data_IF_073092897147
#
_entry.id   IF_073092897147
#
_cell.length_a   1.000
_cell.length_b   1.000
_cell.length_c   1.000
_cell.angle_alpha   90.00
_cell.angle_beta   90.00
_cell.angle_gamma   90.00
#
_symmetry.space_group_name_H-M   'P 1'
#
loop_
_entity.id
_entity.type
_entity.pdbx_description
1 polymer ?
#
# COMPACT_ATOMS: atom_id res chain seq x y z
N UNK A 1 -3.00 25.77 4.62
CA UNK A 1 -4.03 24.12 4.25
C UNK A 1 -4.27 24.30 5.77
N UNK A 2 -5.56 23.57 6.15
CA UNK A 2 -6.08 23.41 7.25
C UNK A 2 -5.66 22.26 7.94
N UNK A 3 -5.48 21.81 9.37
CA UNK A 3 -4.96 20.52 9.62
C UNK A 3 -6.07 19.46 9.00
N UNK A 4 -7.03 19.83 8.89
CA UNK A 4 -8.06 18.23 8.30
C UNK A 4 -7.71 18.42 7.38
N UNK A 5 -7.62 18.89 6.22
CA UNK A 5 -7.50 19.17 4.70
C UNK A 5 -5.96 18.08 4.84
N UNK A 6 -4.91 18.32 5.64
CA UNK A 6 -3.69 17.79 5.84
C UNK A 6 -3.46 16.27 6.18
N UNK A 7 -4.67 15.93 6.89
CA UNK A 7 -5.01 14.76 7.29
C UNK A 7 -6.14 13.91 6.33
N UNK A 8 -7.08 14.55 5.46
CA UNK A 8 -7.62 13.66 4.37
C UNK A 8 -6.30 13.78 3.43
N UNK A 9 -5.45 14.33 3.31
CA UNK A 9 -4.67 14.34 2.08
C UNK A 9 -3.51 12.74 2.46
N UNK A 10 -3.07 13.09 3.50
CA UNK A 10 -2.69 11.41 3.95
C UNK A 10 -3.26 10.81 3.72
N UNK A 11 -3.88 10.63 4.48
CA UNK A 11 -4.87 9.03 4.32
C UNK A 11 -5.50 8.89 2.94
N UNK A 12 -5.38 9.75 2.03
CA UNK A 12 -5.66 9.47 0.09
C UNK A 12 -4.82 8.96 0.04
N UNK A 13 -3.37 9.90 -0.08
CA UNK A 13 -1.71 9.27 -0.57
C UNK A 13 -1.43 7.89 -0.14
N UNK A 14 -2.22 7.38 1.15
CA UNK A 14 -1.99 6.52 1.71
C UNK A 14 -2.23 5.07 1.38
N UNK A 15 -4.18 5.56 0.98
CA UNK A 15 -5.35 4.66 0.31
C UNK A 15 -4.61 4.10 -1.02
N UNK A 16 -3.89 4.90 -1.43
CA UNK A 16 -3.21 4.31 -3.08
C UNK A 16 -1.92 4.42 -2.86
N UNK A 17 -1.64 3.72 -1.60
CA UNK A 17 0.03 3.27 -1.39
C UNK A 17 1.20 3.85 -1.94
N UNK A 18 0.53 5.39 -1.81
CA UNK A 18 2.06 6.43 -2.22
C UNK A 18 3.11 6.50 -1.24
N UNK A 19 2.55 6.15 -0.15
CA UNK A 19 3.69 6.34 0.80
C UNK A 19 4.31 5.01 1.39
N UNK A 20 5.95 4.90 1.48
CA UNK A 20 6.38 4.21 2.28
C UNK A 20 6.25 4.41 3.77
N UNK A 21 6.76 3.50 4.81
CA UNK A 21 7.04 4.14 6.07
C UNK A 21 7.25 4.98 6.33
N UNK A 22 8.29 5.32 6.09
CA UNK A 22 9.10 6.27 6.24
C UNK A 22 9.09 7.45 5.73
N UNK A 23 8.17 7.57 4.49
CA UNK A 23 7.83 8.50 3.75
C UNK A 23 6.41 9.43 4.66
N UNK A 24 5.82 8.29 4.86
CA UNK A 24 4.42 8.72 5.91
C UNK A 24 4.90 9.07 7.16
N UNK A 25 6.05 8.60 7.86
CA UNK A 25 6.46 9.37 9.05
C UNK A 25 7.18 10.41 9.26
N UNK A 26 7.60 11.12 7.71
CA UNK A 26 8.55 12.21 7.84
C UNK A 26 7.30 13.27 7.29
N UNK A 27 6.09 13.13 6.79
CA UNK A 27 5.22 13.56 6.55
C UNK A 27 4.08 14.17 7.85
N UNK A 28 4.20 13.20 8.74
CA UNK A 28 3.42 13.07 9.83
C UNK A 28 4.35 13.93 11.15
N UNK A 29 5.53 14.29 10.89
CA UNK A 29 6.57 15.14 11.54
C UNK A 29 6.41 16.11 10.89
N UNK A 30 6.35 16.80 9.60
CA UNK A 30 6.00 17.72 9.05
C UNK A 30 4.17 18.32 9.57
N UNK A 31 3.27 17.56 9.47
CA UNK A 31 2.15 18.01 9.58
C UNK A 31 2.21 18.54 11.51
N UNK A 32 3.20 17.72 12.45
CA UNK A 32 3.02 17.90 14.21
C UNK A 32 3.37 19.32 14.37
N UNK A 33 5.04 19.38 13.51
CA UNK A 33 5.79 21.00 13.16
C UNK A 33 4.79 21.93 12.38
N UNK A 34 4.15 21.61 11.86
CA UNK A 34 2.76 23.32 11.14
C UNK A 34 2.09 23.59 12.39
N UNK A 35 1.15 22.40 12.60
CA UNK A 35 0.08 22.12 13.03
C UNK A 35 0.01 22.30 14.90
N UNK A 36 0.80 21.95 15.44
CA UNK A 36 1.32 21.64 16.87
C UNK A 36 0.56 20.46 17.39
N UNK A 37 -0.16 20.76 18.82
CA UNK A 37 -1.23 20.12 19.24
C UNK A 37 -2.45 19.94 18.05
N UNK A 38 -2.76 20.49 17.00
CA UNK A 38 -4.21 20.50 16.39
C UNK A 38 -3.86 19.42 15.60
N UNK A 39 -2.22 18.96 15.05
CA UNK A 39 -2.05 17.75 14.10
C UNK A 39 -2.78 16.95 14.03
N UNK A 40 -3.23 16.33 15.31
CA UNK A 40 -3.64 15.13 16.15
C UNK A 40 -4.44 14.85 17.12
N UNK A 41 -5.78 14.14 16.99
CA UNK A 41 -6.54 13.83 18.11
C UNK A 41 -5.63 12.62 19.07
N UNK A 42 -6.16 12.65 20.51
CA UNK A 42 -5.71 11.81 21.48
C UNK A 42 -6.61 10.81 20.98
N UNK A 43 -6.16 9.30 20.92
CA UNK A 43 -6.95 8.07 20.54
C UNK A 43 -6.01 6.54 20.73
N UNK A 44 -6.46 5.88 21.33
CA UNK A 44 -5.70 4.40 21.00
C UNK A 44 -6.06 3.74 19.63
N UNK A 45 -5.12 3.25 18.94
CA UNK A 45 -5.55 2.32 17.99
C UNK A 45 -5.72 0.88 18.33
N UNK A 46 -6.68 0.04 17.77
CA UNK A 46 -6.53 -1.76 18.16
C UNK A 46 -5.81 -2.39 17.11
N UNK A 47 -4.74 -3.06 16.92
CA UNK A 47 -3.86 -3.25 16.43
C UNK A 47 -4.64 -4.91 15.66
N UNK A 48 -4.56 -4.97 14.29
CA UNK A 48 -5.10 -6.59 14.16
C UNK A 48 -4.16 -7.39 13.67
N UNK A 49 -4.07 -8.15 13.64
CA UNK A 49 -3.17 -9.38 13.46
C UNK A 49 -2.50 -9.44 12.02
N UNK A 50 -1.25 -9.99 11.80
CA UNK A 50 -1.14 -10.18 10.03
C UNK A 50 -0.96 -10.95 9.79
N UNK A 51 -1.39 -11.33 8.46
CA UNK A 51 -1.50 -11.13 7.38
C UNK A 51 -2.90 -9.88 7.52
N UNK A 52 -2.35 -8.61 6.44
CA UNK A 52 -3.45 -7.61 6.61
C UNK A 52 -3.93 -7.52 5.18
N UNK A 53 -4.95 -7.56 4.61
CA UNK A 53 -5.88 -7.23 3.32
C UNK A 53 -6.14 -5.64 3.02
N UNK A 54 -6.74 -5.77 1.63
CA UNK A 54 -6.71 -4.69 1.51
C UNK A 54 -8.16 -3.83 2.05
N UNK A 55 -9.19 -5.12 2.48
CA UNK A 55 -9.77 -4.57 3.46
C UNK A 55 -9.99 -4.46 4.90
N UNK A 56 -8.50 -4.69 5.49
CA UNK A 56 -8.53 -4.42 6.86
C UNK A 56 -8.21 -2.49 6.34
N UNK A 57 -7.59 -2.72 5.35
CA UNK A 57 -6.97 -0.87 5.39
C UNK A 57 -8.11 -0.11 4.98
N UNK A 58 -9.35 -0.59 4.27
CA UNK A 58 -10.72 0.49 4.03
C UNK A 58 -10.95 0.16 5.37
N UNK A 59 -11.17 -1.01 6.56
CA UNK A 59 -11.86 -0.67 7.65
C UNK A 59 -10.97 0.80 8.58
N UNK A 60 -9.49 0.93 8.56
CA UNK A 60 -9.35 1.81 8.90
C UNK A 60 -9.60 3.59 8.14
N UNK A 61 -9.92 3.66 6.72
CA UNK A 61 -10.08 4.85 6.29
C UNK A 61 -11.53 4.86 7.09
N UNK A 62 -12.35 3.94 7.30
CA UNK A 62 -13.72 4.03 7.80
C UNK A 62 -13.53 4.40 9.33
N UNK A 63 -12.61 4.16 10.12
CA UNK A 63 -12.55 4.36 11.45
C UNK A 63 -11.84 6.34 11.26
N UNK A 64 -11.49 6.41 10.33
CA UNK A 64 -10.41 7.63 10.21
C UNK A 64 -12.05 9.24 10.09
N UNK A 65 -12.90 8.27 8.74
CA UNK A 65 -14.61 8.67 8.51
C UNK A 65 -15.22 9.23 9.87
N UNK A 66 -14.96 8.36 10.93
CA UNK A 66 -16.02 8.19 12.46
C UNK A 66 -14.46 8.82 13.06
N UNK A 67 -13.68 9.90 12.42
CA UNK A 67 -12.85 10.79 13.40
C UNK A 67 -11.75 10.28 14.31
N UNK A 68 -11.07 8.52 13.75
CA UNK A 68 -9.68 8.46 14.14
C UNK A 68 -8.77 8.98 13.53
N UNK A 69 -7.87 10.01 14.46
CA UNK A 69 -6.84 10.84 14.04
C UNK A 69 -5.86 11.11 15.00
N UNK A 70 -5.40 9.91 15.55
CA UNK A 70 -4.14 10.17 16.35
C UNK A 70 -3.44 9.94 15.83
N UNK A 71 -2.13 10.46 16.24
CA UNK A 71 -0.74 10.02 15.64
C UNK A 71 -0.17 8.34 14.98
N UNK A 72 -0.59 7.65 16.08
CA UNK A 72 -0.86 6.46 16.30
C UNK A 72 -1.97 5.49 15.52
N UNK A 73 -2.65 6.25 15.37
CA UNK A 73 -3.53 5.58 14.04
C UNK A 73 -3.05 5.93 12.66
N UNK A 74 -2.41 6.97 12.19
CA UNK A 74 -2.19 7.62 10.95
C UNK A 74 -0.36 6.30 10.42
N UNK A 75 0.34 6.29 11.42
CA UNK A 75 1.53 5.37 11.65
C UNK A 75 1.02 3.95 10.95
N UNK A 76 -0.21 3.55 11.97
CA UNK A 76 -0.92 2.08 11.69
C UNK A 76 -1.21 1.88 10.73
N UNK A 77 -2.11 2.54 9.84
CA UNK A 77 -2.87 2.92 8.58
C UNK A 77 -1.80 2.90 7.12
N UNK A 78 -0.58 3.69 7.95
CA UNK A 78 0.82 3.50 6.73
C UNK A 78 1.39 2.52 7.00
N UNK A 79 1.76 2.01 7.48
CA UNK A 79 2.53 0.34 8.08
C UNK A 79 1.26 -0.74 7.06
N UNK A 80 0.10 -1.01 7.68
CA UNK A 80 -0.84 -1.56 6.77
C UNK A 80 -1.10 -1.26 5.20
N UNK A 81 -0.88 0.08 4.82
CA UNK A 81 -0.65 0.01 3.55
C UNK A 81 0.35 -0.19 2.62
N UNK A 82 1.50 -0.07 3.20
CA UNK A 82 3.02 -0.33 2.88
C UNK A 82 2.91 -2.18 2.45
N UNK A 83 2.30 -3.22 3.57
CA UNK A 83 2.19 -3.92 3.33
C UNK A 83 1.84 -4.90 2.03
N UNK A 84 0.28 -3.90 2.06
CA UNK A 84 -0.41 -4.52 1.11
C UNK A 84 -0.29 -3.68 0.02
N UNK A 85 0.55 -2.95 -0.17
CA UNK A 85 0.66 -2.93 -1.78
C UNK A 85 2.27 -2.97 -2.15
N UNK A 86 3.04 -3.68 -0.94
CA UNK A 86 4.31 -4.52 -1.38
C UNK A 86 3.55 -5.43 -1.93
N UNK A 87 2.80 -6.34 -1.31
CA UNK A 87 2.34 -8.09 -1.58
C UNK A 87 1.56 -7.86 -3.37
N UNK A 88 0.80 -6.49 -3.16
CA UNK A 88 0.13 -6.34 -4.43
C UNK A 88 1.17 -6.15 -5.72
N UNK A 89 2.53 -5.27 -5.15
CA UNK A 89 3.26 -4.78 -6.46
C UNK A 89 4.04 -6.25 -6.46
N UNK A 90 4.30 -6.96 -5.76
CA UNK A 90 5.30 -8.42 -5.97
C UNK A 90 4.55 -9.47 -6.46
N UNK A 91 2.97 -9.78 -6.55
CA UNK A 91 1.85 -10.57 -7.48
C UNK A 91 1.74 -10.17 -8.87
N UNK A 92 2.19 -8.80 -9.31
CA UNK A 92 2.05 -8.30 -10.55
C UNK A 92 3.31 -8.41 -11.09
N UNK A 93 4.56 -8.26 -10.21
CA UNK A 93 5.95 -8.64 -10.81
C UNK A 93 5.95 -9.88 -11.10
N UNK A 94 5.23 -10.86 -10.56
CA UNK A 94 5.64 -12.47 -10.74
C UNK A 94 4.51 -13.09 -11.80
N UNK A 95 3.49 -12.07 -12.09
CA UNK A 95 2.61 -12.32 -13.35
C UNK A 95 2.99 -12.26 -14.87
N UNK A 96 3.78 -10.84 -14.43
CA UNK A 96 4.71 -10.48 -15.79
C UNK A 96 5.59 -11.43 -15.91
N UNK A 97 6.32 -11.69 -14.93
CA UNK A 97 7.43 -12.78 -15.10
C UNK A 97 7.37 -13.68 -15.19
N UNK A 98 5.99 -14.94 -14.91
CA UNK A 98 5.96 -15.81 -15.16
C UNK A 98 4.63 -16.14 -16.35
N UNK A 99 4.22 -14.92 -17.21
CA UNK A 99 3.46 -14.77 -18.99
C UNK A 99 4.73 -14.74 -19.73
N UNK A 100 6.09 -13.77 -19.65
CA UNK A 100 7.08 -13.81 -19.98
C UNK A 100 7.72 -15.34 -20.68
N UNK A 101 8.02 -15.89 -19.41
CA UNK A 101 8.49 -17.41 -19.28
C UNK A 101 7.73 -18.34 -20.37
N UNK A 102 6.22 -18.23 -20.09
CA UNK A 102 5.32 -19.14 -20.90
C UNK A 102 5.43 -18.54 -22.33
N UNK A 103 5.64 -17.56 -22.77
CA UNK A 103 5.55 -16.93 -24.02
C UNK A 103 6.88 -17.57 -24.85
N UNK A 104 8.30 -17.74 -24.07
CA UNK A 104 9.60 -18.21 -24.48
C UNK A 104 9.36 -19.63 -24.45
N UNK A 105 8.59 -20.44 -23.55
CA UNK A 105 8.73 -21.97 -23.53
C UNK A 105 7.60 -22.18 -24.52
N UNK A 106 6.81 -21.84 -25.08
CA UNK A 106 5.41 -21.90 -26.49
C UNK A 106 6.22 -21.32 -27.57
N UNK A 107 7.45 -20.47 -27.82
CA UNK A 107 8.18 -20.44 -29.14
C UNK A 107 9.25 -21.61 -28.98
N UNK A 108 9.73 -21.86 -28.21
CA UNK A 108 10.82 -23.03 -28.49
C UNK A 108 10.32 -24.28 -28.95
N UNK A 109 8.77 -24.59 -28.02
CA UNK A 109 7.86 -25.74 -28.72
C UNK A 109 7.30 -25.77 -29.77
N UNK A 110 6.89 -24.89 -30.35
CA UNK A 110 6.99 -25.11 -32.14
C UNK A 110 8.01 -24.77 -32.79
N UNK A 111 9.73 -23.92 -32.66
CA UNK A 111 10.17 -24.43 -33.20
C UNK A 111 10.79 -25.93 -33.09
N UNK A 112 10.84 -26.24 -32.00
CA UNK A 112 11.59 -27.91 -31.77
C UNK A 112 10.30 -28.70 -32.47
N UNK A 113 9.04 -28.39 -32.39
CA UNK A 113 8.23 -29.06 -33.60
C UNK A 113 8.42 -28.99 -34.85
N UNK A 114 8.16 -27.98 -35.37
CA UNK A 114 8.85 -27.41 -37.09
C UNK A 114 10.04 -28.33 -37.18
N UNK A 115 10.96 -28.27 -36.49
CA UNK A 115 12.08 -28.86 -36.81
C UNK A 115 12.27 -30.62 -37.18
N UNK A 116 11.43 -31.26 -36.03
CA UNK A 116 10.70 -32.26 -35.90
C UNK A 116 10.32 -32.81 -37.24
N UNK A 117 8.75 -32.26 -37.60
CA UNK A 117 8.32 -32.46 -38.96
C UNK A 117 9.18 -32.22 -40.49
N UNK A 118 9.90 -31.16 -40.05
CA UNK A 118 10.52 -31.20 -41.39
C UNK A 118 12.31 -31.78 -41.30
N UNK A 119 12.54 -32.60 -40.29
CA UNK A 119 13.68 -33.99 -40.52
C UNK A 119 13.22 -35.31 -41.00
#
# INVERSE_FOLDING_TARGET
MDNIQARINFVDKVMKGQYSRAEAEAELDRMEQEFGERAFTTGKVTRKSKPWSMEDLKDLERDFMASASSRKFFEYMAEMSEEVYRKKRQRKKLAIFGGIAAAIALVVAVVALVRLFHS
#
